data_IF_264409724604
#
_entry.id   IF_264409724604
#
_cell.length_a   1.000
_cell.length_b   1.000
_cell.length_c   1.000
_cell.angle_alpha   90.00
_cell.angle_beta   90.00
_cell.angle_gamma   90.00
#
_symmetry.space_group_name_H-M   'P 1'
#
loop_
_entity.id
_entity.type
_entity.pdbx_description
1 polymer ?
#
# COMPACT_ATOMS: atom_id res chain seq x y z
N UNK A 1 -11.72 14.15 -22.80
CA UNK A 1 -11.09 13.15 -21.64
C UNK A 1 -10.47 12.28 -22.26
N UNK A 2 -9.18 12.09 -21.96
CA UNK A 2 -8.41 11.06 -22.60
C UNK A 2 -8.54 9.23 -21.70
N UNK A 3 -9.19 8.42 -23.09
CA UNK A 3 -9.61 7.09 -21.92
C UNK A 3 -8.65 7.00 -21.02
N UNK A 4 -9.10 5.56 -20.10
CA UNK A 4 -7.77 5.62 -18.92
C UNK A 4 -7.13 4.28 -19.90
N UNK A 5 -5.71 4.12 -19.77
CA UNK A 5 -5.40 2.93 -20.47
C UNK A 5 -5.67 1.79 -19.33
N UNK A 6 -5.54 0.55 -20.12
CA UNK A 6 -5.85 -0.72 -19.29
C UNK A 6 -4.70 -1.03 -18.68
N UNK A 7 -3.53 -0.64 -18.45
CA UNK A 7 -2.36 -0.82 -18.08
C UNK A 7 -2.47 -0.20 -16.51
N UNK A 8 -2.51 1.48 -16.60
CA UNK A 8 -3.25 2.34 -15.87
C UNK A 8 -3.90 1.74 -14.59
N UNK A 9 -5.36 1.04 -15.21
CA UNK A 9 -6.36 0.78 -14.47
C UNK A 9 -5.81 -0.50 -13.67
N UNK A 10 -5.20 -1.23 -14.12
CA UNK A 10 -4.43 -2.29 -13.16
C UNK A 10 -3.76 -1.82 -12.22
N UNK A 11 -2.16 -1.19 -12.78
CA UNK A 11 -1.55 -0.71 -11.88
C UNK A 11 -2.55 0.05 -10.18
N UNK A 12 -3.39 0.89 -10.85
CA UNK A 12 -4.19 1.64 -10.10
C UNK A 12 -4.94 1.25 -8.92
N UNK A 13 -5.16 -0.35 -9.44
CA UNK A 13 -6.13 -1.22 -9.03
C UNK A 13 -5.25 -1.71 -7.54
N UNK A 14 -3.61 -2.15 -8.39
CA UNK A 14 -2.68 -2.94 -7.50
C UNK A 14 -2.09 -1.52 -6.31
N UNK A 15 -2.55 -0.70 -6.54
CA UNK A 15 -1.97 0.71 -5.45
C UNK A 15 -2.91 0.34 -4.64
N UNK A 16 -4.36 0.23 -5.01
CA UNK A 16 -5.45 0.61 -4.14
C UNK A 16 -5.24 -0.35 -3.07
N UNK A 17 -5.40 -2.09 -3.65
CA UNK A 17 -5.15 -2.94 -2.62
C UNK A 17 -3.90 -3.31 -1.90
N UNK A 18 -2.37 -2.99 -1.87
CA UNK A 18 -1.33 -2.77 -1.55
C UNK A 18 -1.51 -1.83 -0.39
N UNK A 19 -2.29 -0.52 -0.85
CA UNK A 19 -2.39 0.63 0.25
C UNK A 19 -3.83 0.25 1.32
N UNK A 20 -4.65 -0.44 1.15
CA UNK A 20 -5.35 -0.97 1.50
C UNK A 20 -4.94 -2.23 2.86
N UNK A 21 -3.67 -2.91 1.85
CA UNK A 21 -2.85 -3.77 3.01
C UNK A 21 -2.37 -3.40 3.92
N UNK A 22 -1.08 -2.36 3.21
CA UNK A 22 -0.49 -1.15 4.10
C UNK A 22 -1.42 0.03 5.71
N UNK A 23 -2.57 0.20 5.10
CA UNK A 23 -3.72 0.48 6.38
C UNK A 23 -4.17 -0.62 7.29
N UNK A 24 -4.39 -1.86 7.20
CA UNK A 24 -4.27 -2.79 7.84
C UNK A 24 -3.73 -3.51 8.74
N UNK A 25 -2.02 -3.53 8.00
CA UNK A 25 -1.11 -4.47 8.30
C UNK A 25 -0.30 -3.59 9.29
N UNK A 26 -0.55 -2.30 8.79
CA UNK A 26 0.81 -1.19 9.83
C UNK A 26 0.07 0.43 10.08
N UNK A 27 -0.53 1.22 9.13
CA UNK A 27 -0.83 2.79 9.81
C UNK A 27 -1.81 2.54 10.65
N UNK A 28 -3.19 1.91 11.25
CA UNK A 28 -3.52 1.66 12.24
C UNK A 28 -3.29 1.16 13.59
N UNK A 29 -2.33 0.53 13.32
CA UNK A 29 -1.10 -0.07 14.33
C UNK A 29 -0.04 0.61 14.70
N UNK A 30 0.40 2.09 14.23
CA UNK A 30 2.10 2.25 14.08
C UNK A 30 2.12 2.70 15.39
N UNK A 31 1.44 3.48 16.18
CA UNK A 31 1.40 3.90 17.36
C UNK A 31 1.66 2.71 18.19
N UNK A 32 1.21 1.95 18.44
CA UNK A 32 1.56 0.57 18.99
C UNK A 32 2.76 0.16 18.98
N UNK A 33 3.47 -0.58 17.30
CA UNK A 33 4.83 -0.98 16.99
C UNK A 33 5.75 0.32 17.10
N UNK A 34 5.90 1.25 17.08
CA UNK A 34 6.41 2.73 18.03
C UNK A 34 6.50 2.56 19.23
N UNK A 35 5.44 2.46 20.09
CA UNK A 35 5.89 1.96 21.56
C UNK A 35 6.28 0.65 21.92
N UNK A 36 5.85 -0.75 20.94
CA UNK A 36 6.37 -1.98 21.45
C UNK A 36 7.78 -2.33 20.92
N UNK A 37 8.29 -1.53 19.96
CA UNK A 37 9.75 -1.79 19.13
C UNK A 37 9.60 -2.96 18.96
N UNK A 38 8.48 -3.69 18.35
CA UNK A 38 8.46 -4.87 18.19
C UNK A 38 7.54 -5.08 17.51
N UNK A 39 6.40 -6.20 18.25
CA UNK A 39 5.23 -6.97 17.31
C UNK A 39 4.24 -5.90 17.93
N UNK A 40 2.79 -5.54 17.64
CA UNK A 40 1.67 -6.03 18.31
C UNK A 40 0.38 -7.26 17.54
N UNK A 41 -0.23 -7.63 19.10
CA UNK A 41 -1.76 -8.69 18.14
C UNK A 41 -2.96 -8.05 17.94
N UNK A 42 -3.40 -7.86 16.58
CA UNK A 42 -4.52 -7.74 16.67
C UNK A 42 -6.05 -8.44 17.58
N UNK A 43 -6.73 -7.72 17.08
CA UNK A 43 -8.28 -9.09 18.08
C UNK A 43 -8.06 -10.17 17.40
N UNK A 44 -7.79 -10.29 16.11
CA UNK A 44 -7.73 -12.00 15.47
C UNK A 44 -6.46 -12.68 15.60
N UNK A 45 -5.90 -12.05 16.70
CA UNK A 45 -4.84 -13.09 16.96
C UNK A 45 -3.44 -13.22 16.04
N UNK A 46 -3.65 -12.42 15.33
CA UNK A 46 -2.32 -11.90 14.16
C UNK A 46 -1.31 -10.95 14.56
N UNK A 47 0.16 -11.14 14.20
CA UNK A 47 0.77 -10.23 14.24
C UNK A 47 1.02 -9.43 13.92
N UNK A 48 1.40 -7.93 13.75
CA UNK A 48 1.58 -6.75 13.08
C UNK A 48 3.04 -5.98 13.32
N UNK A 49 3.64 -5.96 12.35
CA UNK A 49 5.17 -5.47 12.55
C UNK A 49 5.74 -4.41 12.09
N UNK A 50 6.61 -3.29 12.29
CA UNK A 50 7.24 -2.45 11.12
C UNK A 50 7.27 -2.69 9.81
N UNK A 51 7.66 -4.38 9.61
CA UNK A 51 7.78 -4.43 8.86
C UNK A 51 6.35 -4.35 7.61
N UNK A 52 5.36 -4.28 8.01
CA UNK A 52 3.96 -3.77 7.67
C UNK A 52 4.03 -2.49 6.50
N UNK A 53 5.49 -1.52 6.42
CA UNK A 53 5.86 -0.89 5.91
C UNK A 53 5.86 -1.25 4.60
N UNK A 54 6.53 -2.09 4.32
CA UNK A 54 6.90 -2.48 2.45
C UNK A 54 5.61 -2.23 1.80
N UNK A 55 4.13 -2.65 2.51
CA UNK A 55 3.03 -2.28 1.66
C UNK A 55 2.56 -0.93 1.27
N UNK A 56 3.28 0.09 1.98
CA UNK A 56 2.85 1.20 1.63
C UNK A 56 4.13 2.08 0.66
N UNK A 57 5.13 0.90 0.65
CA UNK A 57 6.36 1.25 -0.42
C UNK A 57 5.54 0.64 -2.19
N UNK A 58 5.37 -0.58 -1.85
CA UNK A 58 4.60 -0.96 -3.29
C UNK A 58 3.43 -0.65 -3.38
N UNK A 59 2.50 0.21 -2.12
CA UNK A 59 1.57 0.93 -3.08
C UNK A 59 1.71 2.26 -3.65
N UNK A 60 2.66 2.73 -3.13
CA UNK A 60 3.07 3.99 -3.72
C UNK A 60 4.12 4.03 -5.23
N UNK A 61 4.55 2.82 -4.90
CA UNK A 61 5.30 2.35 -6.55
C UNK A 61 4.26 2.22 -7.51
N UNK A 62 3.43 1.13 -7.12
CA UNK A 62 2.32 1.38 -8.16
C UNK A 62 1.55 2.27 -8.55
N UNK A 63 1.24 3.14 -7.72
CA UNK A 63 0.65 4.41 -7.83
C UNK A 63 1.05 5.44 -8.60
N UNK A 64 2.64 5.16 -8.94
CA UNK A 64 3.84 5.69 -9.59
C UNK A 64 3.74 5.69 -10.85
N UNK A 65 3.62 3.66 -10.78
CA UNK A 65 3.10 3.11 -12.35
C UNK A 65 2.59 3.45 -13.37
N UNK A 66 0.96 3.77 -12.44
CA UNK A 66 -0.20 3.97 -13.14
C UNK A 66 -0.11 5.74 -13.68
N UNK A 67 0.44 6.21 -12.86
CA UNK A 67 0.36 7.82 -13.38
C UNK A 67 1.35 7.64 -14.50
N UNK A 68 2.40 6.76 -14.33
CA UNK A 68 3.69 6.83 -15.57
C UNK A 68 2.66 6.17 -16.83
N UNK A 69 2.24 4.83 -16.14
CA UNK A 69 1.21 4.67 -17.34
C UNK A 69 0.10 5.12 -18.41
N UNK A 70 -0.76 6.05 -17.50
CA UNK A 70 -1.70 7.09 -18.38
C UNK A 70 -1.01 8.07 -18.89
N UNK A 71 0.00 8.83 -18.39
CA UNK A 71 0.11 10.14 -19.14
C UNK A 71 1.57 9.96 -19.42
N UNK A 72 3.03 9.36 -19.51
CA UNK A 72 3.96 9.28 -19.65
C UNK A 72 4.00 9.24 -21.53
N UNK A 73 5.01 10.22 -21.76
CA UNK A 73 5.43 10.44 -23.50
C UNK A 73 5.89 8.77 -23.55
N UNK A 74 5.31 8.40 -24.96
CA UNK A 74 5.98 7.43 -25.86
C UNK A 74 7.14 7.51 -26.18
#
# INVERSE_FOLDING_TARGET
>A
MRRPRFKAIVFALAAGLFGYVFYMRYWIWRDCIAASQSSCVTPDGSNVTDGGMVWGVLALGFLAAAVIAQFGRR
#
